data_IF_305828495747
#
_entry.id   IF_305828495747
#
_cell.length_a   1.000
_cell.length_b   1.000
_cell.length_c   1.000
_cell.angle_alpha   90.00
_cell.angle_beta   90.00
_cell.angle_gamma   90.00
#
_symmetry.space_group_name_H-M   'P 1'
#
loop_
_entity.id
_entity.type
_entity.pdbx_description
1 polymer ?
#
# COMPACT_ATOMS: atom_id res chain seq x y z
N UNK A 1 35.81 19.44 2.16
CA UNK A 1 35.20 18.30 1.12
C UNK A 1 34.47 17.92 1.82
N UNK A 2 33.52 18.81 1.73
CA UNK A 2 31.77 18.49 2.21
C UNK A 2 30.38 18.79 1.20
N UNK A 3 30.84 19.28 0.41
CA UNK A 3 29.81 19.85 -1.16
C UNK A 3 29.23 18.80 -1.86
N UNK A 4 29.49 17.30 -1.48
CA UNK A 4 28.69 15.79 -2.05
C UNK A 4 27.81 15.86 -1.16
N UNK A 5 27.65 16.05 0.07
CA UNK A 5 26.24 15.56 0.64
C UNK A 5 25.19 16.78 0.88
N UNK A 6 25.46 17.99 0.91
CA UNK A 6 24.37 19.23 0.32
C UNK A 6 24.06 18.91 -0.69
N UNK A 7 24.26 18.53 -1.72
CA UNK A 7 23.62 18.99 -3.22
C UNK A 7 22.68 17.41 -3.34
N UNK A 8 23.30 16.60 -2.76
CA UNK A 8 22.43 15.14 -2.86
C UNK A 8 21.08 15.28 -1.66
N UNK A 9 21.18 16.01 -0.43
CA UNK A 9 20.45 16.20 0.05
C UNK A 9 19.29 17.24 -0.48
N UNK A 10 20.06 18.69 -1.11
CA UNK A 10 18.62 19.27 -1.65
C UNK A 10 17.65 18.43 -3.21
N UNK A 11 18.40 17.49 -3.59
CA UNK A 11 17.68 16.96 -4.84
C UNK A 11 17.26 15.89 -4.39
N UNK A 12 16.92 15.67 -3.12
CA UNK A 12 16.26 14.42 -2.32
C UNK A 12 14.72 15.48 -1.93
N UNK A 13 15.37 16.59 -1.40
CA UNK A 13 13.99 17.06 -0.96
C UNK A 13 13.34 17.87 -2.04
N UNK A 14 13.65 18.36 -3.25
CA UNK A 14 12.88 18.77 -4.14
C UNK A 14 12.59 17.50 -4.67
N UNK A 15 12.89 16.68 -4.83
CA UNK A 15 11.73 15.39 -5.71
C UNK A 15 10.78 14.88 -5.01
N UNK A 16 10.87 14.97 -3.35
CA UNK A 16 9.68 14.71 -2.39
C UNK A 16 8.76 16.10 -2.75
N UNK A 17 9.34 16.79 -2.79
CA UNK A 17 8.26 18.42 -2.88
C UNK A 17 7.14 18.42 -3.56
N UNK A 18 7.74 17.68 -5.30
CA UNK A 18 7.21 17.72 -6.79
C UNK A 18 6.30 16.75 -6.03
N UNK A 19 6.56 15.63 -5.53
CA UNK A 19 5.43 14.68 -5.11
C UNK A 19 4.36 14.81 -4.80
N UNK A 20 4.59 15.71 -3.65
CA UNK A 20 3.47 16.00 -2.71
C UNK A 20 2.95 17.13 -3.70
N UNK A 21 3.31 17.81 -3.97
CA UNK A 21 2.61 18.81 -5.30
C UNK A 21 1.83 18.47 -5.87
N UNK A 22 2.69 17.73 -7.15
CA UNK A 22 2.02 16.41 -8.11
C UNK A 22 0.82 16.05 -7.00
N UNK A 23 0.49 15.04 -5.77
CA UNK A 23 -0.62 14.51 -5.73
C UNK A 23 -1.30 14.91 -5.34
N UNK A 24 -1.13 16.60 -4.81
CA UNK A 24 -1.96 17.26 -4.36
C UNK A 24 -2.48 18.27 -5.32
N UNK A 25 -2.05 18.18 -6.67
CA UNK A 25 -2.54 18.61 -8.09
C UNK A 25 -4.12 18.02 -8.21
N UNK A 26 -4.95 19.22 -8.77
CA UNK A 26 -6.19 18.66 -9.48
C UNK A 26 -6.01 17.72 -10.55
N UNK A 27 -4.69 17.88 -11.18
CA UNK A 27 -4.76 17.14 -12.96
C UNK A 27 -4.65 15.72 -12.74
N UNK A 28 -5.36 14.59 -13.16
CA UNK A 28 -4.94 13.64 -12.79
C UNK A 28 -3.86 12.86 -13.39
N UNK A 29 -3.19 13.60 -14.77
CA UNK A 29 -1.68 13.45 -14.67
C UNK A 29 -1.27 13.55 -13.94
N UNK A 30 -1.06 15.09 -14.04
CA UNK A 30 -0.03 15.08 -12.32
C UNK A 30 0.14 13.95 -11.48
N UNK A 31 -0.84 13.92 -10.95
CA UNK A 31 -1.17 12.75 -9.77
C UNK A 31 -0.64 11.50 -10.62
N UNK A 32 -1.18 10.72 -11.56
CA UNK A 32 -0.70 9.27 -11.90
C UNK A 32 0.96 9.57 -12.07
N UNK A 33 1.74 10.34 -13.25
CA UNK A 33 3.14 10.31 -12.71
C UNK A 33 3.47 10.50 -11.62
N UNK A 34 3.57 11.14 -10.16
CA UNK A 34 3.39 10.70 -9.44
C UNK A 34 3.43 9.22 -8.38
N UNK A 35 2.17 9.18 -8.57
CA UNK A 35 2.13 7.57 -8.39
C UNK A 35 2.73 6.84 -9.02
N UNK A 36 3.31 6.71 -10.18
CA UNK A 36 3.83 5.94 -10.97
C UNK A 36 5.74 6.00 -10.44
N UNK A 37 5.88 7.13 -9.80
CA UNK A 37 7.22 7.26 -8.81
C UNK A 37 7.55 6.83 -7.62
N UNK A 38 6.19 6.48 -7.18
CA UNK A 38 6.31 6.29 -5.55
C UNK A 38 7.62 5.08 -5.10
N UNK A 39 8.26 4.41 -5.72
CA UNK A 39 9.08 3.46 -5.57
C UNK A 39 10.48 4.00 -5.51
N UNK A 40 11.11 4.99 -6.10
CA UNK A 40 11.93 5.62 -6.48
C UNK A 40 12.32 6.10 -5.08
N UNK A 41 10.87 7.15 -4.81
CA UNK A 41 10.56 8.21 -3.80
C UNK A 41 10.71 7.17 -1.95
N UNK A 42 10.37 6.11 -2.01
CA UNK A 42 10.21 5.41 -0.94
C UNK A 42 11.91 5.01 -0.54
N UNK A 43 12.72 4.49 -1.76
CA UNK A 43 13.62 3.82 -1.63
C UNK A 43 14.63 5.45 -1.50
N UNK A 44 14.32 6.51 -1.56
CA UNK A 44 15.11 7.76 -1.02
C UNK A 44 14.87 8.40 0.08
N UNK A 45 13.14 8.32 0.87
CA UNK A 45 13.19 8.44 2.26
C UNK A 45 13.70 7.53 3.02
N UNK A 46 13.82 6.01 2.38
CA UNK A 46 13.77 4.85 3.26
C UNK A 46 12.77 4.63 4.20
N UNK A 47 12.69 3.57 4.62
CA UNK A 47 11.31 2.59 5.03
C UNK A 47 10.88 2.99 6.34
N UNK A 48 11.57 3.70 7.55
CA UNK A 48 11.15 4.46 8.68
C UNK A 48 9.85 5.46 8.11
N UNK A 49 10.40 6.66 7.51
CA UNK A 49 9.61 7.64 6.74
C UNK A 49 8.49 7.49 5.45
N UNK A 50 8.94 6.36 5.40
CA UNK A 50 7.66 5.43 4.25
C UNK A 50 6.74 5.05 5.00
N UNK A 51 6.87 4.62 5.66
CA UNK A 51 6.00 3.79 6.92
C UNK A 51 4.94 5.03 7.29
N UNK A 52 5.28 6.06 8.42
CA UNK A 52 5.72 6.73 8.82
C UNK A 52 4.60 8.17 8.25
N UNK A 53 5.40 9.02 7.59
CA UNK A 53 5.00 9.53 6.50
C UNK A 53 4.32 9.19 5.40
N UNK A 54 4.99 8.74 3.92
CA UNK A 54 3.82 8.49 2.45
C UNK A 54 3.41 7.76 2.94
N UNK A 55 2.75 6.63 3.64
CA UNK A 55 1.91 5.75 3.77
C UNK A 55 0.76 5.81 4.02
N UNK A 56 0.65 7.29 5.27
CA UNK A 56 -0.96 7.73 5.74
C UNK A 56 -1.10 8.80 4.78
N UNK A 57 0.13 9.78 4.13
CA UNK A 57 -0.20 10.15 2.97
C UNK A 57 -1.06 9.66 1.67
N UNK A 58 -0.70 8.61 1.55
CA UNK A 58 -1.33 7.83 0.16
C UNK A 58 -2.67 7.49 0.84
N UNK A 59 -2.93 6.63 2.09
CA UNK A 59 -4.36 6.82 2.14
C UNK A 59 -5.12 7.59 2.57
N UNK A 60 -4.65 9.08 3.07
CA UNK A 60 -5.30 10.00 2.64
C UNK A 60 -5.56 10.46 1.31
N UNK A 61 -4.69 9.95 0.33
CA UNK A 61 -5.10 10.34 -1.34
C UNK A 61 -6.23 9.69 -1.62
N UNK A 62 -6.18 7.94 -1.50
CA UNK A 62 -7.55 7.82 -1.85
C UNK A 62 -8.80 8.26 -1.93
N UNK A 63 -9.32 8.78 -0.63
CA UNK A 63 -10.49 9.15 -0.72
C UNK A 63 -10.55 10.36 -1.72
N UNK A 64 -9.26 10.99 -1.98
CA UNK A 64 -9.11 12.18 -3.15
C UNK A 64 -9.56 11.39 -4.21
N UNK A 65 -9.04 10.35 -4.77
CA UNK A 65 -9.49 9.76 -6.10
C UNK A 65 -10.35 8.68 -6.16
N UNK A 66 -11.35 8.53 -5.13
CA UNK A 66 -12.03 7.84 -5.28
C UNK A 66 -12.95 7.63 -6.22
N UNK A 67 -12.97 8.84 -6.87
CA UNK A 67 -14.22 8.74 -8.21
C UNK A 67 -12.66 8.34 -9.83
N UNK A 68 -11.68 7.82 -9.39
CA UNK A 68 -10.54 8.00 -10.35
C UNK A 68 -10.09 6.29 -10.40
N UNK A 69 -11.09 5.75 -11.21
CA UNK A 69 -10.71 4.06 -11.19
C UNK A 69 -8.82 3.84 -11.79
N UNK A 70 -8.61 4.68 -12.92
CA UNK A 70 -7.23 4.38 -13.07
C UNK A 70 -6.37 4.95 -12.09
N UNK A 71 -6.84 5.91 -11.45
CA UNK A 71 -5.62 6.57 -10.87
C UNK A 71 -5.63 5.30 -9.65
N UNK A 72 -6.81 4.77 -9.03
CA UNK A 72 -6.75 3.71 -7.61
C UNK A 72 -6.35 2.44 -8.29
N UNK A 73 -6.20 2.03 -9.30
CA UNK A 73 -5.50 1.04 -9.83
C UNK A 73 -4.18 1.16 -9.90
N UNK A 74 -3.68 2.32 -10.43
CA UNK A 74 -2.10 2.20 -10.29
C UNK A 74 -1.60 2.24 -8.62
N UNK A 75 -2.16 3.19 -8.02
CA UNK A 75 -1.73 3.31 -6.52
C UNK A 75 -1.85 2.13 -5.64
N UNK A 76 -3.03 0.92 -6.14
CA UNK A 76 -2.97 -0.24 -5.77
C UNK A 76 -1.34 -1.07 -5.73
N UNK A 77 -1.23 -1.07 -7.14
CA UNK A 77 -0.41 -1.15 -7.42
C UNK A 77 1.42 -1.00 -7.16
N UNK A 78 1.55 0.17 -6.79
CA UNK A 78 2.48 0.77 -6.54
C UNK A 78 2.36 0.81 -4.81
N UNK A 79 1.49 0.87 -4.07
CA UNK A 79 1.27 0.21 -2.45
C UNK A 79 1.84 -1.26 -2.44
N UNK A 80 1.22 -1.85 -3.57
CA UNK A 80 2.57 -3.24 -3.72
C UNK A 80 3.96 -3.70 -4.13
N UNK A 81 4.03 -2.92 -4.45
CA UNK A 81 5.94 -2.41 -4.51
C UNK A 81 6.26 -1.84 -3.44
N UNK A 82 5.80 -1.03 -2.64
CA UNK A 82 6.49 -0.37 -1.46
C UNK A 82 7.05 -1.98 -0.56
N UNK A 83 6.25 -2.95 -0.46
CA UNK A 83 6.82 -4.48 -0.01
C UNK A 83 8.14 -4.62 0.34
N UNK A 84 8.64 -4.14 -1.65
CA UNK A 84 10.23 -4.49 -1.17
C UNK A 84 11.24 -3.07 -0.58
N UNK A 85 10.47 -2.16 -0.39
CA UNK A 85 11.24 -1.17 0.53
C UNK A 85 10.87 -1.70 2.16
N UNK A 86 9.30 -1.64 2.57
CA UNK A 86 9.28 -1.96 4.04
C UNK A 86 9.29 -3.60 4.33
N UNK A 87 9.90 -4.76 3.54
CA UNK A 87 10.13 -5.80 3.82
C UNK A 87 11.08 -5.47 5.22
N UNK A 88 12.51 -4.27 5.10
CA UNK A 88 13.76 -5.12 5.92
C UNK A 88 13.63 -4.60 7.17
N UNK A 89 12.46 -3.49 7.18
CA UNK A 89 12.52 -3.10 8.88
C UNK A 89 10.83 -3.44 9.50
N UNK A 90 10.45 -4.51 9.39
CA UNK A 90 8.97 -5.03 10.27
C UNK A 90 7.78 -3.75 9.88
N UNK A 91 8.23 -3.01 8.47
CA UNK A 91 6.82 -2.19 8.74
C UNK A 91 5.78 -2.60 7.75
N UNK A 92 6.22 -3.57 6.92
CA UNK A 92 4.49 -4.01 5.75
C UNK A 92 3.55 -3.58 6.45
N UNK A 93 3.23 -4.43 7.83
CA UNK A 93 1.50 -4.28 8.42
C UNK A 93 1.25 -2.54 8.28
N UNK A 94 1.61 -1.90 7.88
CA UNK A 94 1.44 -0.26 7.31
C UNK A 94 0.43 0.12 6.25
N UNK A 95 1.07 -1.42 5.35
CA UNK A 95 0.02 -1.37 3.83
C UNK A 95 -1.09 -1.86 3.38
N UNK A 96 -1.64 -2.41 4.96
CA UNK A 96 -2.31 -3.33 5.04
C UNK A 96 -3.87 -2.45 5.09
N UNK A 97 -3.76 -1.41 5.65
CA UNK A 97 -5.27 -0.24 6.17
C UNK A 97 -5.51 0.51 4.54
N UNK A 98 -4.43 1.13 4.09
CA UNK A 98 -4.76 1.32 2.42
C UNK A 98 -5.67 0.51 1.64
N UNK A 99 -4.38 -0.48 1.62
CA UNK A 99 -5.22 -2.03 0.23
C UNK A 99 -6.44 -2.59 0.99
N UNK A 100 -6.80 -2.08 2.19
CA UNK A 100 -8.10 -3.01 2.67
C UNK A 100 -9.31 -1.89 2.44
N UNK A 101 -8.91 -0.78 2.31
CA UNK A 101 -9.86 0.47 1.57
C UNK A 101 -10.03 0.52 0.47
N UNK A 102 -8.85 -0.23 -0.71
CA UNK A 102 -9.29 -0.54 -2.06
C UNK A 102 -9.48 -1.72 -2.65
N UNK A 103 -9.75 -2.16 -1.45
CA UNK A 103 -10.76 -3.78 -2.10
C UNK A 103 -12.27 -3.40 -1.47
N UNK A 104 -12.44 -2.20 -1.16
CA UNK A 104 -13.85 -1.87 -1.04
C UNK A 104 -14.50 -1.55 -1.66
N UNK A 105 -13.34 -0.55 -3.16
CA UNK A 105 -14.14 -0.21 -3.65
C UNK A 105 -14.66 -1.37 -5.01
N UNK A 106 -15.35 -0.12 -5.47
CA UNK A 106 -16.99 -0.57 -6.38
C UNK A 106 -16.51 -1.04 -7.98
N UNK A 107 -15.23 -0.98 -8.51
CA UNK A 107 -14.39 -0.99 -9.64
C UNK A 107 -13.69 -2.70 -9.36
N UNK A 108 -14.04 -2.96 -10.35
CA UNK A 108 -13.36 -4.97 -9.70
C UNK A 108 -12.02 -4.49 -10.49
N UNK A 109 -11.59 -3.97 -11.35
CA UNK A 109 -10.13 -4.12 -11.73
C UNK A 109 -9.12 -3.15 -10.31
N UNK A 110 -9.78 -2.46 -9.88
CA UNK A 110 -9.35 -1.73 -8.57
C UNK A 110 -8.95 -2.78 -7.80
N UNK A 111 -10.18 -3.27 -7.08
CA UNK A 111 -9.99 -4.49 -6.07
C UNK A 111 -9.25 -5.60 -6.83
N UNK A 112 -9.02 -5.98 -7.84
CA UNK A 112 -8.07 -7.35 -8.15
C UNK A 112 -6.67 -7.09 -8.28
N UNK A 113 -6.31 -5.74 -8.19
CA UNK A 113 -4.81 -4.99 -8.47
C UNK A 113 -4.56 -4.75 -6.56
N UNK A 114 -5.69 -4.47 -5.72
CA UNK A 114 -5.32 -4.58 -4.41
C UNK A 114 -4.95 -6.15 -3.91
N UNK A 115 -6.04 -6.77 -3.68
CA UNK A 115 -5.92 -7.86 -3.25
C UNK A 115 -4.75 -8.54 -3.80
N UNK A 116 -4.31 -8.34 -5.07
CA UNK A 116 -2.70 -8.55 -5.96
C UNK A 116 -1.41 -7.96 -5.09
N UNK A 117 -1.70 -7.39 -4.49
CA UNK A 117 -0.72 -6.38 -4.12
C UNK A 117 -0.97 -6.81 -2.06
N UNK A 118 -2.26 -7.26 -1.91
CA UNK A 118 -2.10 -7.48 -0.30
C UNK A 118 -1.47 -9.05 -0.36
N UNK A 119 -1.65 -9.90 -1.43
CA UNK A 119 -1.31 -11.30 -1.41
C UNK A 119 -0.14 -11.11 -1.21
N UNK A 120 1.13 -10.17 -2.15
CA UNK A 120 2.34 -9.69 -1.64
C UNK A 120 2.66 -9.63 -0.42
N UNK A 121 2.30 -8.63 0.16
CA UNK A 121 2.16 -8.33 1.89
C UNK A 121 1.81 -9.47 2.82
N UNK A 122 1.01 -10.07 2.80
CA UNK A 122 0.80 -11.63 3.35
C UNK A 122 1.71 -12.36 3.19
N UNK A 123 2.68 -12.76 2.08
CA UNK A 123 3.55 -14.11 1.76
C UNK A 123 4.97 -13.33 2.73
N UNK A 124 4.85 -11.58 2.72
CA UNK A 124 6.45 -11.48 3.54
C UNK A 124 5.99 -11.28 5.33
N UNK A 125 4.60 -11.13 5.50
CA UNK A 125 4.58 -11.00 7.50
C UNK A 125 5.01 -12.33 7.60
N UNK A 126 5.52 -11.75 9.10
CA UNK A 126 5.43 -12.81 9.89
C UNK A 126 4.17 -13.66 10.43
N UNK A 127 4.53 -14.37 11.16
CA UNK A 127 3.11 -15.39 11.86
C UNK A 127 2.97 -14.46 12.74
N UNK A 128 3.34 -13.88 13.61
CA UNK A 128 2.73 -12.58 14.58
C UNK A 128 2.06 -11.36 14.24
N UNK A 129 2.26 -10.55 13.03
CA UNK A 129 1.71 -9.59 12.85
C UNK A 129 0.55 -10.31 11.57
N UNK A 130 1.08 -11.58 11.13
CA UNK A 130 -0.78 -12.38 10.70
C UNK A 130 -1.62 -12.27 11.36
N UNK A 131 -1.19 -13.13 12.77
CA UNK A 131 -2.40 -13.12 13.66
C UNK A 131 -3.03 -12.05 14.39
N UNK A 132 -2.26 -11.24 14.38
CA UNK A 132 -2.22 -9.46 15.23
C UNK A 132 -3.00 -8.88 14.56
N UNK A 133 -3.13 -8.57 12.82
CA UNK A 133 -2.93 -7.07 12.29
C UNK A 133 -3.56 -7.78 10.99
N UNK A 134 -3.56 -8.57 10.07
CA UNK A 134 -3.62 -8.99 8.60
C UNK A 134 -4.92 -10.42 9.01
N UNK A 135 -5.13 -11.08 9.74
CA UNK A 135 -6.12 -11.90 10.25
C UNK A 135 -7.19 -10.93 10.42
N UNK A 136 -7.02 -10.31 11.24
CA UNK A 136 -8.47 -9.11 11.62
C UNK A 136 -9.12 -8.93 10.83
N UNK A 137 -8.06 -8.18 9.41
CA UNK A 137 -8.14 -7.15 8.60
C UNK A 137 -8.95 -7.87 7.75
N UNK A 138 -8.91 -9.76 6.75
CA UNK A 138 -9.47 -10.52 6.47
C UNK A 138 -10.71 -11.05 7.03
N UNK A 139 -11.09 -11.47 8.33
CA UNK A 139 -12.49 -11.56 9.12
C UNK A 139 -13.04 -10.30 8.70
N UNK A 140 -12.73 -9.11 9.08
CA UNK A 140 -13.88 -7.79 8.72
C UNK A 140 -14.07 -7.83 7.46
N UNK A 141 -12.95 -8.31 6.01
CA UNK A 141 -13.23 -7.96 4.91
C UNK A 141 -14.74 -9.04 4.69
N UNK A 142 -14.24 -10.37 5.47
CA UNK A 142 -15.57 -11.22 5.48
C UNK A 142 -16.67 -10.83 5.51
N UNK A 143 -17.12 -9.91 6.14
CA UNK A 143 -17.90 -9.60 6.98
C UNK A 143 -18.40 -7.76 6.36
N UNK A 144 -17.80 -7.72 5.06
CA UNK A 144 -17.99 -6.61 4.55
C UNK A 144 -19.20 -7.02 3.72
N UNK A 145 -20.33 -5.49 3.90
CA UNK A 145 -21.58 -5.65 2.82
C UNK A 145 -21.37 -6.24 1.33
N UNK A 146 -20.57 -6.19 0.97
CA UNK A 146 -19.83 -6.48 -0.74
C UNK A 146 -19.32 -8.26 -0.92
N UNK A 147 -20.48 -8.45 -1.62
CA UNK A 147 -19.63 -10.03 -2.12
C UNK A 147 -18.72 -9.83 -2.58
N UNK A 148 -17.83 -8.71 -3.42
CA UNK A 148 -16.84 -8.86 -3.70
C UNK A 148 -15.68 -9.12 -2.53
N UNK A 149 -15.66 -8.22 -1.22
CA UNK A 149 -15.20 -8.49 -0.17
C UNK A 149 -15.08 -9.54 -0.14
N UNK A 150 -15.70 -10.26 0.43
CA UNK A 150 -15.78 -11.79 0.86
C UNK A 150 -14.58 -13.08 -0.37
N UNK A 151 -15.15 -12.53 -1.64
CA UNK A 151 -14.75 -13.01 -2.61
C UNK A 151 -12.79 -12.87 -2.28
N UNK A 152 -12.41 -11.59 -1.77
CA UNK A 152 -10.97 -10.89 -1.79
C UNK A 152 -10.31 -11.85 -0.79
N UNK A 153 -11.24 -12.00 0.47
CA UNK A 153 -10.94 -12.34 1.70
C UNK A 153 -10.54 -13.89 0.95
N UNK A 154 -11.46 -15.21 0.45
CA UNK A 154 -11.07 -16.32 0.46
C UNK A 154 -9.46 -16.36 -0.30
N UNK A 155 -9.37 -15.18 -1.18
CA UNK A 155 -7.66 -15.49 -1.95
C UNK A 155 -6.64 -15.01 -0.80
N UNK A 156 -7.34 -13.58 -0.14
CA UNK A 156 -5.97 -13.43 0.95
C UNK A 156 -5.78 -14.75 2.44
N UNK A 157 -6.61 -15.86 2.62
CA UNK A 157 -7.18 -16.61 3.44
C UNK A 157 -6.16 -17.69 2.96
N UNK A 158 -6.25 -17.75 1.81
CA UNK A 158 -5.30 -19.12 0.85
C UNK A 158 -3.81 -18.96 0.89
N UNK A 159 -3.46 -17.66 0.93
CA UNK A 159 -2.01 -17.44 0.79
C UNK A 159 -1.36 -17.52 1.76
N UNK A 160 -2.15 -17.26 3.62
CA UNK A 160 -1.73 -17.42 4.79
C UNK A 160 -1.99 -18.66 5.41
N UNK A 161 -3.10 -19.14 4.76
CA UNK A 161 -3.24 -20.63 5.35
C UNK A 161 -2.18 -21.17 5.72
N UNK A 162 -0.94 -21.59 5.13
CA UNK A 162 0.02 -22.26 5.41
C UNK A 162 0.77 -21.80 6.98
N UNK A 163 0.74 -20.59 7.38
CA UNK A 163 1.34 -19.46 8.04
C UNK A 163 0.53 -19.74 9.13
N UNK A 164 -0.66 -19.60 9.41
CA UNK A 164 -1.71 -19.77 10.65
C UNK A 164 -1.11 -20.66 11.37
N UNK A 165 -1.83 -21.03 12.58
CA UNK A 165 -1.47 -22.57 13.40
C UNK A 165 -3.00 -23.23 13.64
N UNK A 166 -2.75 -23.82 13.72
CA UNK A 166 -3.76 -25.08 14.08
C UNK A 166 -5.12 -24.58 14.31
N UNK A 167 -5.27 -23.63 15.55
CA UNK A 167 -6.13 -23.10 16.01
C UNK A 167 -6.66 -21.92 15.27
N UNK A 168 -6.16 -21.43 13.93
CA UNK A 168 -6.50 -20.62 13.70
C UNK A 168 -7.06 -20.52 12.19
N UNK A 169 -7.03 -22.03 11.86
CA UNK A 169 -7.57 -22.26 10.53
C UNK A 169 -8.58 -22.92 10.32
N UNK A 170 -9.93 -22.40 11.18
CA UNK A 170 -11.20 -22.68 11.31
C UNK A 170 -12.26 -22.04 10.31
#
# INVERSE_FOLDING_TARGET
MNDGDENDELDQVSSIALLIDDLSSEDPSAKLHSIKRLKPISQLLGPERTADELVPMLTELIDKIDCNPELMMNLSEQLGNLTEVLSENDHLASLCEPLEIMIGNDDSVVREKAVASLQKVGRLLNSETISEEFLPMIERQREGDMFAMRISACFLYADIYKKLDSNQKQ
#
